data_IF_606447380394
#
_entry.id   IF_606447380394
#
_cell.length_a   1.000
_cell.length_b   1.000
_cell.length_c   1.000
_cell.angle_alpha   90.00
_cell.angle_beta   90.00
_cell.angle_gamma   90.00
#
_symmetry.space_group_name_H-M   'P 1'
#
loop_
_entity.id
_entity.type
_entity.pdbx_description
1 polymer ?
#
# COMPACT_ATOMS: atom_id res chain seq x y z
N UNK A 1 3.57 9.30 -1.11
CA UNK A 1 2.27 8.52 -1.02
C UNK A 1 2.82 7.45 -1.16
N UNK A 2 1.79 6.44 -0.19
CA UNK A 2 2.35 5.04 -0.44
C UNK A 2 1.65 3.92 0.84
N UNK A 3 1.59 3.11 0.98
CA UNK A 3 1.05 1.55 1.14
C UNK A 3 1.92 0.63 2.16
N UNK A 4 1.31 -0.12 3.26
CA UNK A 4 1.95 -1.14 3.88
C UNK A 4 0.46 -1.86 3.06
N UNK A 5 1.43 -3.12 2.25
CA UNK A 5 0.82 -3.97 2.12
C UNK A 5 1.17 -5.54 2.98
N UNK A 6 0.58 -6.08 3.63
CA UNK A 6 0.21 -7.41 4.10
C UNK A 6 0.23 -8.00 3.51
N UNK A 7 1.16 -9.24 3.26
CA UNK A 7 1.24 -10.47 2.14
C UNK A 7 1.83 -11.87 2.73
N UNK A 8 1.86 -12.80 2.41
CA UNK A 8 2.57 -13.94 2.84
C UNK A 8 3.38 -13.85 1.01
N UNK A 9 3.39 -13.06 0.27
CA UNK A 9 4.41 -12.85 -1.17
C UNK A 9 4.93 -12.16 -1.21
N UNK A 10 5.83 -11.21 -0.59
CA UNK A 10 6.39 -9.77 -0.72
C UNK A 10 7.24 -9.69 -2.25
N UNK A 11 7.40 -8.47 -2.99
CA UNK A 11 8.52 -8.91 -4.29
C UNK A 11 9.48 -7.83 -3.70
N UNK A 12 10.33 -8.38 -3.82
CA UNK A 12 12.14 -7.75 -3.56
C UNK A 12 11.90 -6.28 -4.11
N UNK A 13 12.77 -5.70 -3.09
CA UNK A 13 13.04 -3.85 -3.02
C UNK A 13 13.41 -3.83 -4.07
N UNK A 14 12.76 -2.59 -4.44
CA UNK A 14 12.92 -1.58 -5.66
C UNK A 14 12.28 -2.15 -7.01
N UNK A 15 11.52 -3.60 -6.51
CA UNK A 15 10.36 -3.64 -7.89
C UNK A 15 9.41 -3.00 -8.32
N UNK A 16 8.94 -2.94 -9.35
CA UNK A 16 8.13 -2.16 -9.59
C UNK A 16 6.74 -3.46 -9.88
N UNK A 17 5.68 -2.97 -9.61
CA UNK A 17 4.46 -3.96 -9.13
C UNK A 17 3.08 -3.00 -9.68
N UNK A 18 1.95 -3.44 -10.34
CA UNK A 18 0.60 -2.84 -10.15
C UNK A 18 -0.03 -3.03 -8.95
N UNK A 19 -0.42 -2.75 -8.67
CA UNK A 19 -1.49 -2.08 -7.39
C UNK A 19 -2.41 -1.49 -7.48
N UNK A 20 -3.98 -3.05 -7.35
CA UNK A 20 -5.06 -2.92 -7.00
C UNK A 20 -5.64 -2.65 -5.96
N UNK A 21 -6.56 -1.00 -5.84
CA UNK A 21 -7.32 -1.65 -4.37
C UNK A 21 -8.69 -1.42 -4.84
N UNK A 22 -9.14 -2.75 -5.17
CA UNK A 22 -10.40 -2.85 -5.72
C UNK A 22 -11.86 -1.98 -4.78
N UNK A 23 -11.80 -2.31 -3.52
CA UNK A 23 -12.81 -1.38 -2.89
C UNK A 23 -12.36 0.41 -2.96
N UNK A 24 -11.51 0.89 -3.30
CA UNK A 24 -11.25 2.28 -3.20
C UNK A 24 -11.09 2.83 -4.89
N UNK A 25 -10.54 1.81 -5.20
CA UNK A 25 -10.39 2.59 -7.35
C UNK A 25 -11.13 1.70 -7.84
N UNK A 26 -11.61 0.68 -7.93
CA UNK A 26 -12.17 -0.09 -8.46
C UNK A 26 -11.34 -0.99 -8.99
N UNK A 27 -11.49 -1.22 -10.42
CA UNK A 27 -10.47 -1.95 -11.88
C UNK A 27 -8.92 -0.83 -11.66
N UNK A 28 -8.94 0.26 -11.51
CA UNK A 28 -7.82 0.93 -11.60
C UNK A 28 -6.85 0.46 -10.45
N UNK A 29 -5.48 -0.10 -11.84
CA UNK A 29 -3.95 -0.70 -10.56
C UNK A 29 -3.20 0.84 -10.87
N UNK A 30 -2.36 0.87 -10.07
CA UNK A 30 -1.78 1.89 -9.46
C UNK A 30 -0.28 1.38 -9.51
N UNK A 31 0.63 2.24 -10.05
CA UNK A 31 1.96 2.06 -10.32
C UNK A 31 2.88 2.16 -9.55
N UNK A 32 3.77 1.32 -9.06
CA UNK A 32 3.74 0.98 -7.13
C UNK A 32 5.51 0.93 -7.45
N UNK A 33 6.27 0.98 -5.89
CA UNK A 33 7.69 0.48 -6.45
C UNK A 33 7.88 -0.04 -4.69
N UNK A 34 8.37 -1.12 -4.49
CA UNK A 34 8.72 -1.84 -3.32
C UNK A 34 10.04 -0.65 -2.86
N UNK A 35 9.61 -0.40 -1.69
CA UNK A 35 10.49 0.05 -1.10
C UNK A 35 11.32 -0.54 0.26
N UNK A 36 10.84 -1.47 1.16
CA UNK A 36 11.01 -2.11 2.24
C UNK A 36 9.90 -3.47 2.28
N UNK A 37 10.60 -4.65 3.07
CA UNK A 37 10.01 -5.77 2.81
C UNK A 37 9.95 -6.20 4.13
N UNK A 38 9.33 -6.78 4.87
CA UNK A 38 9.01 -7.29 5.92
C UNK A 38 9.07 -8.69 5.99
N UNK A 39 9.86 -9.19 6.18
CA UNK A 39 9.61 -11.08 6.31
C UNK A 39 10.06 -11.18 7.47
N UNK A 40 9.78 -12.72 7.39
CA UNK A 40 10.32 -13.63 8.58
C UNK A 40 12.12 -13.99 8.44
N UNK A 41 12.63 -13.67 9.53
CA UNK A 41 14.53 -14.07 9.79
C UNK A 41 14.93 -12.35 10.25
N UNK A 42 16.48 -12.31 9.76
CA UNK A 42 16.54 -11.10 10.47
C UNK A 42 16.45 -9.35 9.64
N UNK A 43 15.59 -9.65 8.59
CA UNK A 43 14.76 -8.29 8.67
C UNK A 43 13.37 -8.32 9.15
N UNK A 44 13.01 -9.19 10.19
CA UNK A 44 11.53 -8.73 10.64
C UNK A 44 11.91 -7.54 11.39
N UNK A 45 10.57 -6.58 11.16
CA UNK A 45 10.32 -5.67 12.33
C UNK A 45 8.98 -6.12 13.18
N UNK A 46 9.35 -6.37 14.22
CA UNK A 46 8.83 -7.33 15.49
C UNK A 46 7.06 -6.58 15.78
N UNK A 47 7.15 -5.31 15.47
CA UNK A 47 5.66 -4.60 15.32
C UNK A 47 4.99 -4.15 13.52
N UNK A 48 5.54 -4.89 12.74
CA UNK A 48 4.90 -4.92 11.26
C UNK A 48 4.44 -6.14 10.62
N UNK A 49 3.64 -6.63 10.32
CA UNK A 49 2.74 -7.50 9.81
C UNK A 49 3.61 -8.06 8.84
N UNK A 50 3.73 -9.33 8.59
CA UNK A 50 4.41 -9.66 7.03
C UNK A 50 4.00 -8.96 6.37
N UNK A 51 5.07 -8.40 4.80
CA UNK A 51 4.53 -7.77 4.20
C UNK A 51 5.76 -7.11 3.43
N UNK A 52 4.97 -5.87 2.77
CA UNK A 52 6.04 -4.70 1.79
C UNK A 52 5.49 -3.36 1.87
N UNK A 53 6.15 -2.76 2.23
CA UNK A 53 6.16 -1.39 2.04
C UNK A 53 6.15 -1.02 0.31
N UNK A 54 5.16 0.27 -0.05
CA UNK A 54 5.27 0.66 -1.35
C UNK A 54 4.97 1.81 -1.46
N UNK A 55 5.74 2.71 -2.83
CA UNK A 55 5.83 3.87 -2.66
C UNK A 55 4.70 4.10 -4.23
N UNK A 56 3.89 5.03 -3.98
CA UNK A 56 3.37 5.08 -5.69
C UNK A 56 3.75 5.93 -5.93
N UNK A 57 4.43 5.31 -7.72
CA UNK A 57 5.19 6.46 -8.60
C UNK A 57 4.39 7.28 -9.55
N UNK A 58 2.83 7.09 -9.99
CA UNK A 58 2.04 7.74 -10.93
C UNK A 58 0.91 7.18 -10.29
N UNK A 59 0.15 8.64 -9.26
CA UNK A 59 -0.84 8.40 -9.11
C UNK A 59 -1.93 9.27 -10.12
N UNK A 60 -2.83 8.42 -10.67
CA UNK A 60 -3.70 9.66 -11.49
C UNK A 60 -4.77 10.56 -10.30
N UNK A 61 -5.06 11.68 -10.86
CA UNK A 61 -5.60 12.54 -10.51
C UNK A 61 -7.28 12.07 -9.56
N UNK A 62 -7.96 11.57 -10.34
CA UNK A 62 -9.22 10.31 -9.72
C UNK A 62 -8.94 9.07 -8.93
N UNK A 63 -7.74 9.13 -8.86
CA UNK A 63 -6.90 7.75 -7.79
C UNK A 63 -6.44 8.53 -6.77
N UNK A 64 -6.15 9.94 -6.62
CA UNK A 64 -5.77 10.41 -5.57
C UNK A 64 -6.56 10.97 -5.24
N UNK A 65 -7.79 11.40 -5.40
CA UNK A 65 -9.08 12.44 -4.76
C UNK A 65 -9.76 10.50 -4.23
N UNK A 66 -9.77 9.50 -5.03
CA UNK A 66 -10.48 8.04 -3.98
C UNK A 66 -9.92 8.01 -2.42
N UNK A 67 -8.62 7.66 -3.21
CA UNK A 67 -7.62 8.02 -1.69
C UNK A 67 -7.61 8.75 -0.54
N UNK A 68 -7.59 9.87 -1.04
CA UNK A 68 -7.84 11.32 0.20
C UNK A 68 -9.43 10.69 0.85
N UNK A 69 -10.56 10.86 0.09
CA UNK A 69 -11.68 10.56 0.83
C UNK A 69 -12.01 9.25 1.33
N UNK A 70 -11.26 8.38 1.08
CA UNK A 70 -10.93 7.06 1.70
C UNK A 70 -10.79 7.27 2.85
N UNK A 71 -9.35 7.48 3.26
CA UNK A 71 -8.11 7.94 3.91
C UNK A 71 -9.39 9.37 5.41
N UNK A 72 -10.13 9.92 4.82
CA UNK A 72 -10.83 11.04 5.76
C UNK A 72 -12.00 10.00 6.09
N UNK A 73 -12.43 9.16 5.28
CA UNK A 73 -13.76 8.51 5.98
C UNK A 73 -13.86 7.48 7.44
N UNK A 74 -12.44 6.69 6.83
CA UNK A 74 -11.73 5.83 7.79
C UNK A 74 -10.89 6.53 8.98
N UNK A 75 -10.56 7.43 8.96
CA UNK A 75 -10.33 8.59 10.34
C UNK A 75 -11.36 8.49 11.17
N UNK A 76 -12.08 9.11 10.52
CA UNK A 76 -13.72 9.23 11.04
C UNK A 76 -13.97 8.30 12.00
N UNK A 77 -14.15 6.98 10.99
CA UNK A 77 -14.59 5.89 11.76
C UNK A 77 -13.60 5.39 13.05
N UNK A 78 -12.69 5.73 13.21
CA UNK A 78 -11.75 5.06 14.03
C UNK A 78 -11.59 6.15 15.58
N UNK A 79 -12.20 7.82 15.19
CA UNK A 79 -12.41 8.51 16.70
C UNK A 79 -13.15 8.39 17.41
N UNK A 80 -13.78 6.84 16.71
CA UNK A 80 -15.83 6.75 18.17
C UNK A 80 -14.74 5.38 18.56
#
# INVERSE_FOLDING_TARGET
HGAFLETARPTLRRARIELGIPRVLGEVLLPARVVSTNVPGNLSRPNLPHGMAVEFEAVPAEAAEALERYLWEREQALAV
#
